data_IF_308274570644
#
_entry.id   IF_308274570644
#
_cell.length_a   1.000
_cell.length_b   1.000
_cell.length_c   1.000
_cell.angle_alpha   90.00
_cell.angle_beta   90.00
_cell.angle_gamma   90.00
#
_symmetry.space_group_name_H-M   'P 1'
#
loop_
_entity.id
_entity.type
_entity.pdbx_description
1 polymer ?
#
# COMPACT_ATOMS: atom_id res chain seq x y z
N UNK A 1 -15.05 -12.46 4.08
CA UNK A 1 -14.60 -11.42 3.43
C UNK A 1 -13.86 -11.13 4.01
N UNK A 2 -12.38 -10.90 4.00
CA UNK A 2 -11.16 -10.21 4.99
C UNK A 2 -11.88 -9.07 5.41
N UNK A 3 -11.53 -9.12 6.29
CA UNK A 3 -11.84 -7.71 7.24
C UNK A 3 -10.89 -6.12 6.79
N UNK A 4 -9.94 -6.07 6.24
CA UNK A 4 -9.43 -5.04 5.35
C UNK A 4 -9.85 -4.48 4.36
N UNK A 5 -10.58 -5.61 3.16
CA UNK A 5 -11.70 -5.46 2.13
C UNK A 5 -12.72 -4.69 2.64
N UNK A 6 -13.43 -4.74 3.81
CA UNK A 6 -14.85 -4.24 4.27
C UNK A 6 -14.45 -2.96 4.62
N UNK A 7 -13.27 -2.70 5.56
CA UNK A 7 -12.95 -1.23 6.07
C UNK A 7 -12.13 -0.60 4.85
N UNK A 8 -11.70 -0.76 3.90
CA UNK A 8 -11.55 -0.03 2.37
C UNK A 8 -12.75 0.21 1.46
N UNK A 9 -13.67 -0.83 1.59
CA UNK A 9 -14.83 -0.74 1.02
C UNK A 9 -16.20 0.19 1.19
N UNK A 10 -15.81 0.78 2.47
CA UNK A 10 -16.39 1.86 3.47
C UNK A 10 -15.91 2.81 3.54
N UNK A 11 -14.36 2.80 3.82
CA UNK A 11 -14.01 4.28 3.52
C UNK A 11 -14.01 4.55 2.21
N UNK A 12 -14.24 4.11 1.20
CA UNK A 12 -14.16 4.72 -0.23
C UNK A 12 -15.78 5.14 -0.32
N UNK A 13 -16.84 4.08 -0.11
CA UNK A 13 -18.58 4.52 0.06
C UNK A 13 -18.35 6.11 1.08
N UNK A 14 -17.96 6.17 2.04
CA UNK A 14 -18.02 7.54 2.41
C UNK A 14 -17.06 8.72 1.86
N UNK A 15 -16.60 8.26 0.95
CA UNK A 15 -16.35 9.28 0.12
C UNK A 15 -16.89 9.77 -1.03
N UNK A 16 -17.88 8.76 -1.60
CA UNK A 16 -18.77 8.57 -2.65
C UNK A 16 -17.77 8.04 -3.87
N UNK A 17 -16.68 7.12 -3.87
CA UNK A 17 -15.62 6.52 -4.18
C UNK A 17 -16.30 5.28 -4.55
N UNK A 18 -15.92 4.52 -5.54
CA UNK A 18 -16.33 2.85 -5.80
C UNK A 18 -15.21 2.66 -5.96
N UNK A 19 -15.68 1.22 -4.94
CA UNK A 19 -14.33 -0.01 -5.16
C UNK A 19 -14.33 -0.82 -6.24
N UNK A 20 -13.13 -0.51 -7.09
CA UNK A 20 -13.65 -0.92 -8.40
C UNK A 20 -12.20 -2.12 -8.45
N UNK A 21 -12.34 -3.38 -9.49
CA UNK A 21 -11.43 -4.28 -9.55
C UNK A 21 -10.14 -4.17 -9.51
N UNK A 22 -9.62 -2.75 -9.84
CA UNK A 22 -8.47 -2.28 -10.06
C UNK A 22 -7.92 -2.14 -8.19
N UNK A 23 -8.98 -1.18 -7.83
CA UNK A 23 -8.90 -0.52 -6.24
C UNK A 23 -8.19 -2.13 -5.48
N UNK A 24 -9.44 -3.22 -5.91
CA UNK A 24 -9.23 -4.51 -5.01
C UNK A 24 -7.77 -5.06 -5.04
N UNK A 25 -7.63 -4.96 -6.55
CA UNK A 25 -5.79 -5.87 -7.07
C UNK A 25 -4.90 -4.96 -6.01
N UNK A 26 -4.89 -3.69 -6.26
CA UNK A 26 -3.42 -2.92 -5.32
C UNK A 26 -3.97 -3.05 -3.97
N UNK A 27 -5.01 -2.86 -3.72
CA UNK A 27 -5.38 -3.61 -2.19
C UNK A 27 -4.80 -4.79 -1.54
N UNK A 28 -4.88 -6.10 -2.51
CA UNK A 28 -4.33 -7.28 -2.25
C UNK A 28 -2.63 -7.26 -2.59
N UNK A 29 -2.65 -6.37 -3.47
CA UNK A 29 -0.76 -6.38 -3.49
C UNK A 29 -0.29 -5.73 -2.49
N UNK A 30 -0.97 -4.89 -1.62
CA UNK A 30 -0.68 -3.94 -0.67
C UNK A 30 -0.28 -5.40 0.27
N UNK A 31 -1.45 -6.02 1.05
CA UNK A 31 -1.20 -6.67 1.54
C UNK A 31 -0.83 -8.20 1.48
N UNK A 32 -0.47 -8.31 0.56
CA UNK A 32 0.62 -9.67 0.15
C UNK A 32 1.93 -9.92 0.41
N UNK A 33 2.46 -8.58 1.56
CA UNK A 33 4.03 -8.70 2.11
C UNK A 33 3.35 -7.70 2.92
N UNK A 34 4.32 -8.35 4.44
CA UNK A 34 4.57 -7.15 5.64
C UNK A 34 5.89 -6.03 5.12
N UNK A 35 6.69 -6.46 4.43
CA UNK A 35 7.53 -5.15 4.07
C UNK A 35 7.36 -3.99 2.92
N UNK A 36 7.96 -2.84 3.62
CA UNK A 36 7.75 -1.84 3.02
C UNK A 36 7.99 -1.94 1.63
N UNK A 37 7.12 -1.09 0.82
CA UNK A 37 7.02 -1.23 -0.93
C UNK A 37 6.95 0.40 -1.13
N UNK A 38 7.51 0.83 -2.21
CA UNK A 38 6.96 1.68 -2.76
C UNK A 38 6.16 1.62 -4.22
N UNK A 39 5.85 2.78 -4.76
CA UNK A 39 4.56 2.69 -5.91
C UNK A 39 5.33 1.61 -7.17
N UNK A 40 6.77 1.77 -7.40
CA UNK A 40 7.41 0.22 -8.81
C UNK A 40 7.36 -0.63 -8.02
N UNK A 41 7.46 -0.57 -6.72
CA UNK A 41 7.65 -2.32 -6.18
C UNK A 41 6.48 -3.09 -6.44
N UNK A 42 5.37 -2.45 -6.32
CA UNK A 42 4.26 -2.57 -6.40
C UNK A 42 3.44 -3.09 -7.77
N UNK A 43 4.11 -1.81 -8.45
CA UNK A 43 3.82 -2.28 -9.89
C UNK A 43 4.76 -3.18 -10.08
N UNK A 44 5.42 -3.44 -10.22
CA UNK A 44 6.39 -4.71 -10.77
C UNK A 44 5.76 -5.64 -10.46
N UNK A 45 5.53 -5.79 -8.82
CA UNK A 45 4.73 -7.33 -8.43
C UNK A 45 3.49 -7.54 -8.83
N UNK A 46 2.46 -6.53 -9.05
CA UNK A 46 1.15 -6.31 -9.82
C UNK A 46 1.75 -7.14 -11.17
N UNK A 47 2.85 -6.31 -12.24
CA UNK A 47 2.59 -6.83 -13.42
C UNK A 47 3.03 -8.17 -13.48
N UNK A 48 4.19 -8.86 -12.36
CA UNK A 48 4.80 -10.09 -12.90
C UNK A 48 3.40 -11.33 -12.25
N UNK A 49 2.30 -10.66 -11.63
CA UNK A 49 1.51 -11.77 -11.64
C UNK A 49 0.28 -11.64 -13.01
N UNK A 50 0.29 -10.85 -13.56
CA UNK A 50 -0.10 -10.73 -15.19
C UNK A 50 -1.82 -9.79 -14.72
N UNK A 51 -1.44 -9.02 -13.85
CA UNK A 51 -2.23 -7.95 -13.18
C UNK A 51 -1.71 -6.97 -14.34
N UNK A 52 -2.76 -6.08 -15.29
CA UNK A 52 -2.67 -4.72 -15.64
C UNK A 52 -3.16 -3.55 -14.82
N UNK A 53 -2.57 -3.16 -14.01
CA UNK A 53 -2.80 -2.10 -13.86
C UNK A 53 -1.96 -0.82 -13.90
N UNK A 54 -2.10 0.22 -14.17
CA UNK A 54 -1.33 1.94 -14.44
C UNK A 54 -0.63 1.57 -13.13
N UNK A 55 0.92 2.94 -13.00
CA UNK A 55 1.01 3.76 -12.02
C UNK A 55 0.40 4.33 -11.58
N UNK A 56 -0.06 4.94 -12.51
CA UNK A 56 -1.12 6.14 -11.88
C UNK A 56 -2.38 5.90 -11.23
N UNK A 57 -2.86 4.45 -11.40
CA UNK A 57 -4.24 3.76 -10.49
C UNK A 57 -3.29 3.63 -9.31
N UNK A 58 -2.25 2.89 -9.28
CA UNK A 58 -1.46 3.00 -8.25
C UNK A 58 -1.55 4.11 -7.21
N UNK A 59 -0.79 4.88 -7.50
CA UNK A 59 -0.14 6.47 -7.01
C UNK A 59 -1.77 7.17 -6.63
N UNK A 60 -2.94 7.05 -6.96
CA UNK A 60 -4.04 6.96 -6.69
C UNK A 60 -4.59 6.83 -5.57
N UNK A 61 -3.96 5.03 -5.68
CA UNK A 61 -5.13 4.28 -4.33
C UNK A 61 -4.14 4.09 -3.36
N UNK A 62 -2.99 4.24 -3.35
CA UNK A 62 -2.20 4.16 -2.39
C UNK A 62 -2.68 5.47 -0.94
N UNK A 63 -3.00 6.53 -1.50
CA UNK A 63 -3.03 7.87 0.03
C UNK A 63 -4.41 7.31 0.34
N UNK A 64 -5.59 6.73 -0.65
CA UNK A 64 -6.84 5.91 -0.50
C UNK A 64 -6.48 4.71 1.01
N UNK A 65 -5.56 4.05 0.34
CA UNK A 65 -5.27 3.08 1.61
C UNK A 65 -4.31 3.31 2.88
N UNK A 66 -4.14 4.62 3.18
CA UNK A 66 -3.49 5.37 4.16
C UNK A 66 -4.24 6.13 5.06
N UNK A 67 -4.99 6.73 4.06
CA UNK A 67 -6.40 7.44 4.85
C UNK A 67 -7.40 6.68 5.64
N UNK A 68 -7.51 4.81 4.96
CA UNK A 68 -8.31 4.36 5.54
C UNK A 68 -7.42 3.66 6.79
N UNK A 69 -6.36 4.15 7.10
CA UNK A 69 -5.44 3.40 8.62
C UNK A 69 -5.43 2.18 8.17
N UNK A 70 -5.37 1.42 6.08
CA UNK A 70 -4.88 0.19 6.44
C UNK A 70 -3.15 0.01 6.12
N UNK A 71 -2.62 0.71 5.04
CA UNK A 71 -1.60 1.40 5.14
C UNK A 71 -0.99 2.28 6.08
N UNK A 72 0.27 2.23 5.99
CA UNK A 72 1.11 3.72 6.63
C UNK A 72 1.95 4.45 5.47
N UNK A 73 2.11 5.34 5.38
CA UNK A 73 3.33 6.29 4.69
C UNK A 73 4.34 6.18 5.91
N UNK A 74 5.45 5.46 5.46
CA UNK A 74 6.40 5.76 6.35
C UNK A 74 7.59 6.48 6.32
N UNK A 75 8.26 6.08 4.92
CA UNK A 75 9.70 7.11 4.84
C UNK A 75 9.63 8.07 3.27
N UNK A 76 10.44 9.02 3.38
CA UNK A 76 10.32 9.59 1.56
C UNK A 76 11.88 9.00 1.87
N UNK A 77 12.23 8.64 0.99
CA UNK A 77 13.97 8.29 0.64
C UNK A 77 14.32 8.63 -0.88
N UNK A 78 14.87 9.77 -1.27
CA UNK A 78 15.32 9.80 -2.61
C UNK A 78 14.24 10.39 -3.78
N UNK A 79 13.06 10.88 -3.13
CA UNK A 79 11.66 11.39 -3.90
C UNK A 79 10.63 9.82 -3.76
N UNK A 80 11.15 8.86 -3.39
CA UNK A 80 10.47 8.06 -3.33
C UNK A 80 9.22 7.49 -2.01
N UNK A 81 8.07 8.07 -1.93
CA UNK A 81 6.94 7.53 -1.06
C UNK A 81 6.63 5.62 -0.59
N UNK A 82 7.57 5.27 0.77
CA UNK A 82 7.26 3.67 1.02
C UNK A 82 6.05 4.16 2.01
N UNK A 83 5.98 2.88 1.97
CA UNK A 83 4.28 2.09 2.13
C UNK A 83 4.75 0.85 3.23
N UNK A 84 3.89 0.63 4.05
CA UNK A 84 3.39 -0.69 4.87
C UNK A 84 2.36 -1.00 5.04
N UNK A 85 1.39 -1.96 4.92
CA UNK A 85 0.38 -2.29 5.74
C UNK A 85 0.33 -2.54 7.33
N UNK A 86 -0.63 -2.11 7.90
CA UNK A 86 -0.69 -2.09 9.38
C UNK A 86 -1.44 -2.35 10.15
N UNK A 87 -2.85 -2.87 9.21
CA UNK A 87 -4.10 -3.10 9.85
C UNK A 87 -3.37 -4.49 10.07
N UNK A 88 -4.09 -4.96 11.86
CA UNK A 88 -4.18 -6.36 12.26
C UNK A 88 -2.69 -6.67 12.85
N UNK A 89 -1.64 -5.67 13.01
CA UNK A 89 -0.15 -6.03 13.31
C UNK A 89 -0.15 -5.16 14.59
N UNK A 90 0.46 -5.41 15.58
CA UNK A 90 1.54 -4.78 16.85
C UNK A 90 2.45 -3.51 16.08
N UNK A 91 2.23 -2.60 16.58
CA UNK A 91 2.95 -1.20 15.92
C UNK A 91 4.72 -1.34 15.90
N UNK A 92 5.63 -1.55 15.12
CA UNK A 92 6.85 -2.15 14.78
C UNK A 92 7.39 -0.57 14.50
N UNK A 93 8.74 -0.27 14.90
CA UNK A 93 9.95 0.97 14.61
C UNK A 93 10.61 0.63 13.16
N UNK A 94 10.94 1.59 12.52
CA UNK A 94 12.03 1.66 11.15
C UNK A 94 12.90 2.54 11.58
N UNK A 95 14.40 1.79 10.87
CA UNK A 95 15.60 2.35 10.81
C UNK A 95 16.14 2.18 9.39
N UNK A 96 15.93 3.45 8.63
CA UNK A 96 16.51 3.55 7.01
C UNK A 96 17.81 3.44 7.25
N UNK A 97 18.54 3.28 6.11
CA UNK A 97 19.61 3.62 5.53
C UNK A 97 19.79 4.81 4.43
N UNK A 98 20.21 6.02 4.86
CA UNK A 98 20.11 7.52 4.21
C UNK A 98 20.65 6.76 2.56
N UNK A 99 21.97 5.97 2.77
CA UNK A 99 22.23 5.84 1.58
C UNK A 99 21.71 5.06 0.42
N UNK A 100 21.20 3.73 0.99
CA UNK A 100 20.96 2.66 -0.25
C UNK A 100 19.40 2.57 0.17
N UNK A 101 18.28 3.11 1.07
CA UNK A 101 17.32 3.46 1.41
C UNK A 101 16.88 1.34 2.06
N UNK A 102 17.47 0.65 2.14
CA UNK A 102 17.24 0.07 2.85
C UNK A 102 16.36 0.32 4.82
N UNK A 103 15.62 -0.60 4.77
CA UNK A 103 14.53 -0.58 5.80
C UNK A 103 14.80 -1.41 6.89
N UNK A 104 14.99 -1.80 8.63
CA UNK A 104 14.99 -2.53 8.96
C UNK A 104 13.99 -2.42 10.17
N UNK A 105 13.13 -3.27 10.63
CA UNK A 105 12.25 -3.46 11.36
C UNK A 105 12.51 -4.01 12.66
N UNK A 106 12.29 -3.30 13.93
CA UNK A 106 12.24 -4.02 15.13
C UNK A 106 11.44 -3.74 16.32
#
# INVERSE_FOLDING_TARGET
MEDYIVKFDEHLAQKGLKFTPARRTILKGAFSSHKHFDTDTLYEKLRAKGENISRATIYRTLPLLAESGLVKETLRCQGKVSYEHIFGHEHHDHMVCIKCGKVIEF
#
